data_IF_811847208611
#
_entry.id   IF_811847208611
#
_cell.length_a   1.000
_cell.length_b   1.000
_cell.length_c   1.000
_cell.angle_alpha   90.00
_cell.angle_beta   90.00
_cell.angle_gamma   90.00
#
_symmetry.space_group_name_H-M   'P 1'
#
loop_
_entity.id
_entity.type
_entity.pdbx_description
1 polymer ?
#
# COMPACT_ATOMS: atom_id res chain seq x y z
N UNK A 1 8.26 -20.51 3.70
CA UNK A 1 7.02 -19.93 4.35
C UNK A 1 6.88 -20.71 6.15
N UNK A 2 7.17 -19.83 6.82
CA UNK A 2 6.83 -20.88 8.14
C UNK A 2 5.53 -20.44 8.46
N UNK A 3 4.64 -20.88 8.54
CA UNK A 3 3.66 -20.72 9.45
C UNK A 3 4.13 -20.55 10.79
N UNK A 4 3.51 -19.32 10.96
CA UNK A 4 3.49 -18.74 12.59
C UNK A 4 2.58 -19.62 13.45
N UNK A 5 2.98 -20.64 14.34
CA UNK A 5 2.42 -21.00 15.41
C UNK A 5 1.95 -20.37 16.73
N UNK A 6 1.86 -19.24 16.54
CA UNK A 6 1.45 -18.06 17.50
C UNK A 6 0.64 -17.03 16.84
N UNK A 7 -0.64 -16.53 17.26
CA UNK A 7 -1.39 -15.40 16.34
C UNK A 7 -0.33 -14.16 16.95
N UNK A 8 -0.48 -13.27 16.25
CA UNK A 8 -0.05 -12.18 16.40
C UNK A 8 -0.20 -10.99 17.81
N UNK A 9 0.25 -10.01 17.83
CA UNK A 9 -0.21 -9.60 19.73
C UNK A 9 -1.16 -8.35 19.06
N UNK A 10 -1.47 -8.19 18.02
CA UNK A 10 -2.91 -7.71 17.72
C UNK A 10 -3.06 -8.57 16.15
N UNK A 11 -4.12 -9.66 16.19
CA UNK A 11 -4.35 -10.01 14.50
C UNK A 11 -5.14 -9.53 14.08
N UNK A 12 -5.91 -8.49 14.72
CA UNK A 12 -7.16 -7.43 13.61
C UNK A 12 -6.40 -6.40 12.93
N UNK A 13 -5.20 -5.65 13.90
CA UNK A 13 -4.23 -4.61 13.19
C UNK A 13 -3.78 -5.29 12.38
N UNK A 14 -3.18 -6.68 12.56
CA UNK A 14 -2.01 -7.15 11.20
C UNK A 14 -2.88 -7.85 10.05
N UNK A 15 -4.32 -8.16 10.14
CA UNK A 15 -5.19 -8.30 9.10
C UNK A 15 -5.68 -6.28 8.27
N UNK A 16 -5.44 -5.56 9.15
CA UNK A 16 -5.74 -4.42 8.54
C UNK A 16 -4.33 -4.07 7.68
N UNK A 17 -3.64 -4.30 8.37
CA UNK A 17 -2.19 -3.60 7.51
C UNK A 17 -1.89 -4.56 6.54
N UNK A 18 -2.14 -5.72 6.48
CA UNK A 18 -2.10 -6.67 5.15
C UNK A 18 -3.18 -6.39 3.97
N UNK A 19 -4.08 -6.18 4.81
CA UNK A 19 -4.98 -5.71 3.71
C UNK A 19 -5.12 -3.96 3.11
N UNK A 20 -4.33 -3.60 3.61
CA UNK A 20 -4.11 -2.13 3.36
C UNK A 20 -2.61 -2.10 2.18
N UNK A 21 -1.68 -2.43 2.21
CA UNK A 21 -0.90 -3.03 0.99
C UNK A 21 -1.32 -4.05 0.09
N UNK A 22 -2.35 -4.66 0.10
CA UNK A 22 -2.92 -5.48 -0.98
C UNK A 22 -3.42 -4.53 -1.73
N UNK A 23 -4.60 -3.30 -1.19
CA UNK A 23 -5.09 -2.43 -1.77
C UNK A 23 -4.53 -1.38 -2.28
N UNK A 24 -3.24 -1.32 -1.24
CA UNK A 24 -2.74 0.23 -1.85
C UNK A 24 -1.46 -0.23 -3.58
N UNK A 25 -1.45 -1.25 -3.48
CA UNK A 25 -0.57 -1.54 -4.31
C UNK A 25 -1.83 -2.05 -5.85
N UNK A 26 -2.89 -1.97 -5.79
CA UNK A 26 -3.81 -2.28 -6.70
C UNK A 26 -4.65 -0.92 -7.20
N UNK A 27 -4.15 -0.04 -6.06
CA UNK A 27 -4.59 1.47 -6.41
C UNK A 27 -3.72 1.62 -7.01
N UNK A 28 -2.24 2.09 -7.13
CA UNK A 28 -1.08 2.49 -7.58
C UNK A 28 -1.05 1.98 -9.18
N UNK A 29 -1.52 0.68 -8.81
CA UNK A 29 -1.50 -0.24 -10.45
C UNK A 29 -2.61 0.43 -11.37
N UNK A 30 -3.86 1.10 -10.55
CA UNK A 30 -4.91 1.45 -11.33
C UNK A 30 -3.91 2.80 -12.01
N UNK A 31 -3.39 3.98 -10.69
CA UNK A 31 -2.67 4.99 -10.93
C UNK A 31 -1.90 5.04 -12.30
N UNK A 32 -0.79 4.34 -12.17
CA UNK A 32 -0.41 3.97 -13.13
C UNK A 32 -0.96 3.82 -14.28
N UNK A 33 -2.10 3.24 -14.67
CA UNK A 33 -2.63 2.87 -16.31
C UNK A 33 -3.38 4.56 -16.75
N UNK A 34 -3.94 5.12 -15.75
CA UNK A 34 -4.30 6.28 -15.91
C UNK A 34 -3.35 7.10 -16.37
N UNK A 35 -1.93 6.96 -15.58
CA UNK A 35 -0.88 8.07 -15.85
C UNK A 35 -0.64 7.99 -17.88
N UNK A 36 -0.29 6.95 -17.98
CA UNK A 36 0.03 6.26 -19.42
C UNK A 36 -1.16 6.97 -20.50
N UNK A 37 -2.51 7.40 -19.88
CA UNK A 37 -3.29 7.74 -20.67
C UNK A 37 -3.64 9.08 -20.41
N UNK A 38 -3.01 9.42 -19.55
CA UNK A 38 -3.34 11.47 -19.64
C UNK A 38 -2.12 11.96 -20.29
N UNK A 39 -3.11 13.12 -21.05
CA UNK A 39 -2.16 14.13 -21.48
C UNK A 39 -1.90 15.22 -21.05
N UNK A 40 -2.44 15.49 -20.16
CA UNK A 40 -2.17 16.93 -18.90
C UNK A 40 -0.79 16.48 -18.37
N UNK A 41 -0.35 17.37 -18.51
CA UNK A 41 0.87 17.74 -17.07
C UNK A 41 0.35 18.29 -16.06
N UNK A 42 -0.53 18.83 -15.72
CA UNK A 42 -0.69 19.04 -14.39
C UNK A 42 -1.48 18.06 -13.55
N UNK A 43 -2.36 16.86 -14.35
CA UNK A 43 -3.22 15.62 -14.02
C UNK A 43 -1.89 14.56 -14.14
N UNK A 44 -0.99 14.31 -14.89
CA UNK A 44 -0.01 13.25 -14.27
C UNK A 44 0.70 13.29 -13.00
N UNK A 45 1.68 15.04 -12.51
CA UNK A 45 1.49 15.35 -11.26
C UNK A 45 1.12 15.13 -10.48
N UNK A 46 -0.37 15.19 -10.41
CA UNK A 46 -1.75 15.06 -9.57
C UNK A 46 -1.45 13.44 -9.46
N UNK A 47 -1.45 12.90 -9.99
CA UNK A 47 -1.63 10.81 -10.56
C UNK A 47 -0.49 10.29 -9.64
N UNK A 48 0.82 11.13 -10.15
CA UNK A 48 2.51 10.63 -9.40
C UNK A 48 2.06 11.44 -7.61
N UNK A 49 1.61 12.11 -7.82
CA UNK A 49 1.56 12.70 -5.93
C UNK A 49 0.96 11.87 -5.49
N UNK A 50 -0.31 11.24 -5.79
CA UNK A 50 -1.07 9.97 -5.33
C UNK A 50 -0.54 8.99 -4.89
N UNK A 51 0.06 8.75 -6.13
CA UNK A 51 0.99 7.12 -5.82
C UNK A 51 1.53 7.47 -5.00
N UNK A 52 2.94 8.41 -4.74
CA UNK A 52 3.57 8.29 -3.65
C UNK A 52 3.20 8.25 -2.47
N UNK A 53 1.92 8.92 -2.26
CA UNK A 53 1.27 8.71 -1.26
C UNK A 53 0.52 7.88 -0.45
N UNK A 54 0.27 7.04 -1.16
CA UNK A 54 0.15 5.34 -1.25
C UNK A 54 1.32 4.18 -1.37
N UNK A 55 2.32 4.55 -1.77
CA UNK A 55 3.45 4.01 -1.25
C UNK A 55 4.43 4.36 -0.08
N UNK A 56 3.93 5.30 0.69
CA UNK A 56 4.41 5.53 1.66
C UNK A 56 3.54 5.04 3.23
N UNK A 57 2.08 4.89 2.75
CA UNK A 57 0.97 4.09 3.34
C UNK A 57 1.56 2.65 3.41
N UNK A 58 1.92 2.02 2.16
CA UNK A 58 2.10 0.75 2.28
C UNK A 58 3.67 0.09 2.90
N UNK A 59 4.68 1.42 2.96
CA UNK A 59 5.56 1.61 3.73
C UNK A 59 5.71 1.79 5.38
N UNK A 60 4.76 2.45 5.69
CA UNK A 60 4.05 2.46 6.93
C UNK A 60 3.98 1.30 7.25
N UNK A 61 2.75 0.66 6.85
CA UNK A 61 2.16 -0.62 6.79
C UNK A 61 2.81 -1.79 7.62
N UNK A 62 3.94 -2.27 6.44
CA UNK A 62 5.20 -2.96 6.28
C UNK A 62 5.59 -2.62 7.88
N UNK A 63 6.20 -1.71 8.14
CA UNK A 63 6.86 -1.21 8.77
C UNK A 63 6.27 -2.02 10.52
N UNK A 64 5.00 -1.31 10.44
CA UNK A 64 3.79 -1.63 11.59
C UNK A 64 3.79 -3.44 11.42
N UNK A 65 3.68 -3.81 10.39
CA UNK A 65 3.78 -5.65 10.87
C UNK A 65 4.92 -5.95 11.42
N UNK A 66 6.28 -5.12 11.08
CA UNK A 66 7.15 -5.88 11.70
C UNK A 66 7.19 -5.49 13.29
N UNK A 67 6.89 -4.27 13.25
CA UNK A 67 6.42 -4.03 15.06
C UNK A 67 5.42 -5.42 15.42
N UNK A 68 4.66 -5.85 15.11
CA UNK A 68 3.80 -6.56 15.11
C UNK A 68 3.92 -7.95 15.41
N UNK A 69 5.25 -8.04 14.73
CA UNK A 69 5.81 -9.43 14.75
C UNK A 69 6.64 -10.11 15.51
#
# INVERSE_FOLDING_TARGET
MSERLLPSDDPVAEQVLEWTIDRDSRDIRQLMRWLEKTDGRRDRITLLARATDLIEEIRYAMQRLDELR
#
